data_IF_413010090055
#
_entry.id   IF_413010090055
#
_cell.length_a   1.000
_cell.length_b   1.000
_cell.length_c   1.000
_cell.angle_alpha   90.00
_cell.angle_beta   90.00
_cell.angle_gamma   90.00
#
_symmetry.space_group_name_H-M   'P 1'
#
loop_
_entity.id
_entity.type
_entity.pdbx_description
1 polymer ?
#
# COMPACT_ATOMS: atom_id res chain seq x y z
N UNK A 1 12.97 4.34 16.29
CA UNK A 1 11.26 3.94 15.41
C UNK A 1 12.46 4.29 14.21
N UNK A 2 11.39 3.78 12.87
CA UNK A 2 11.63 4.53 11.91
C UNK A 2 10.80 5.67 11.58
N UNK A 3 11.04 6.78 10.87
CA UNK A 3 9.66 7.62 10.33
C UNK A 3 9.21 7.20 9.49
N UNK A 4 8.04 7.63 9.46
CA UNK A 4 7.00 7.17 8.27
C UNK A 4 6.89 8.30 7.40
N UNK A 5 7.56 8.43 6.26
CA UNK A 5 7.23 9.40 5.21
C UNK A 5 6.23 9.24 4.75
N UNK A 6 5.29 10.41 3.82
CA UNK A 6 4.09 10.62 3.27
C UNK A 6 4.07 10.72 1.71
N UNK A 7 3.77 9.94 1.13
CA UNK A 7 3.86 10.00 -0.33
C UNK A 7 2.35 9.35 -1.04
N UNK A 8 1.25 10.01 -0.49
CA UNK A 8 0.00 10.21 -1.14
C UNK A 8 -0.59 9.78 -1.96
N UNK A 9 -1.24 8.43 -2.71
CA UNK A 9 -0.82 8.90 -4.24
C UNK A 9 -2.65 9.45 -4.27
N UNK A 10 -2.39 9.99 -5.48
CA UNK A 10 -4.08 10.81 -5.76
C UNK A 10 -4.95 9.78 -6.47
N UNK A 11 -4.47 8.41 -6.66
CA UNK A 11 -5.25 7.82 -7.47
C UNK A 11 -5.15 6.05 -6.29
N UNK A 12 -6.54 5.40 -7.06
CA UNK A 12 -6.84 3.81 -5.96
C UNK A 12 -6.78 3.85 -4.83
N UNK A 13 -7.71 4.97 -4.21
CA UNK A 13 -8.08 4.81 -3.09
C UNK A 13 -9.65 5.58 -3.38
N UNK A 14 -10.24 4.97 -1.85
CA UNK A 14 -11.51 5.14 -1.92
C UNK A 14 -12.08 5.75 -0.40
N UNK A 15 -13.22 5.87 -0.08
CA UNK A 15 -13.56 6.72 1.06
C UNK A 15 -13.81 5.02 1.80
N UNK A 16 -13.32 5.14 3.18
CA UNK A 16 -13.07 3.88 3.91
C UNK A 16 -14.43 4.32 5.28
N UNK A 17 -13.97 2.88 6.11
CA UNK A 17 -14.32 2.52 7.60
C UNK A 17 -13.30 3.02 8.47
N UNK A 18 -13.75 2.63 9.79
CA UNK A 18 -13.02 2.12 10.88
C UNK A 18 -12.20 0.71 10.62
N UNK A 19 -11.12 0.98 10.96
CA UNK A 19 -10.13 -0.28 10.79
C UNK A 19 -10.35 -1.50 11.83
N UNK A 20 -10.33 -2.77 11.15
CA UNK A 20 -10.74 -3.88 11.77
C UNK A 20 -9.26 -4.83 11.69
N UNK A 21 -8.69 -4.88 10.67
CA UNK A 21 -7.61 -5.46 10.43
C UNK A 21 -6.43 -5.10 9.68
N UNK A 22 -5.60 -5.85 9.61
CA UNK A 22 -3.86 -5.41 9.15
C UNK A 22 -3.09 -6.77 8.27
N UNK A 23 -3.30 -6.25 7.10
CA UNK A 23 -2.91 -7.35 5.91
C UNK A 23 -1.35 -7.15 5.61
N UNK A 24 -0.79 -8.34 5.69
CA UNK A 24 0.88 -8.15 5.51
C UNK A 24 0.94 -8.55 3.90
N UNK A 25 1.37 -8.21 2.82
CA UNK A 25 2.06 -8.82 1.49
C UNK A 25 3.19 -8.65 1.08
N UNK A 26 3.52 -9.88 0.34
CA UNK A 26 4.88 -9.34 -0.25
C UNK A 26 4.89 -8.50 -1.48
N UNK A 27 5.64 -7.67 -1.75
CA UNK A 27 6.11 -7.17 -2.98
C UNK A 27 5.94 -8.29 -3.92
N UNK A 28 6.07 -9.11 -4.28
CA UNK A 28 6.73 -10.56 -4.97
C UNK A 28 7.44 -10.27 -6.11
N UNK A 29 8.36 -9.16 -6.02
CA UNK A 29 10.01 -8.83 -6.31
C UNK A 29 10.96 -9.48 -5.68
N UNK A 30 12.16 -10.18 -6.16
CA UNK A 30 13.07 -10.53 -5.48
C UNK A 30 13.84 -9.42 -4.58
N UNK A 31 14.35 -10.01 -3.31
CA UNK A 31 14.46 -9.28 -1.73
C UNK A 31 15.83 -8.34 -2.77
N UNK A 32 15.95 -7.08 -2.46
CA UNK A 32 16.47 -5.64 -2.44
C UNK A 32 16.83 -5.87 -4.04
N UNK A 33 15.55 -5.61 -4.86
CA UNK A 33 15.34 -5.31 -6.16
C UNK A 33 14.53 -4.22 -6.21
N UNK A 34 13.97 -3.90 -5.32
CA UNK A 34 12.51 -2.88 -4.83
C UNK A 34 13.38 -1.87 -3.28
N UNK A 35 12.77 -1.19 -3.24
CA UNK A 35 12.43 0.17 -2.36
C UNK A 35 10.99 0.65 -2.09
N UNK A 36 10.60 0.17 -0.65
CA UNK A 36 9.33 1.10 0.14
C UNK A 36 9.19 2.59 -0.96
N UNK A 37 10.50 3.11 -1.10
CA UNK A 37 10.36 4.76 -1.51
C UNK A 37 10.09 4.14 -3.25
N UNK A 38 10.42 3.26 -4.12
CA UNK A 38 10.53 3.38 -5.49
C UNK A 38 9.09 2.53 -5.23
N UNK A 39 8.62 1.98 -4.34
CA UNK A 39 7.43 1.09 -4.60
C UNK A 39 6.20 2.43 -4.31
N UNK A 40 6.25 3.55 -3.52
CA UNK A 40 5.41 4.68 -3.30
C UNK A 40 5.62 5.37 -4.45
N UNK A 41 6.40 6.18 -4.98
CA UNK A 41 6.76 6.27 -6.74
C UNK A 41 6.03 5.84 -7.72
N UNK A 42 6.02 4.49 -7.47
CA UNK A 42 5.44 4.08 -8.62
C UNK A 42 4.03 3.81 -8.32
N UNK A 43 3.45 3.96 -7.66
CA UNK A 43 1.87 4.12 -7.05
C UNK A 43 1.52 5.29 -7.28
N UNK A 44 2.29 6.26 -7.07
CA UNK A 44 2.00 7.25 -6.90
C UNK A 44 1.58 8.01 -8.17
N UNK A 45 2.59 7.77 -9.13
CA UNK A 45 2.84 8.32 -10.37
C UNK A 45 1.56 8.13 -11.56
N UNK A 46 0.78 6.56 -11.19
CA UNK A 46 -0.66 6.78 -12.39
C UNK A 46 -1.18 6.04 -11.47
N UNK A 47 -2.43 5.68 -11.81
CA UNK A 47 -3.85 4.73 -11.56
C UNK A 47 -3.17 3.19 -12.02
N UNK A 48 -2.99 1.96 -11.18
CA UNK A 48 -2.19 0.76 -11.47
C UNK A 48 -3.33 -0.52 -10.73
N UNK A 49 -4.60 0.08 -10.82
CA UNK A 49 -5.49 -0.91 -10.48
C UNK A 49 -5.08 -1.42 -9.16
N UNK A 50 -4.47 -0.84 -8.44
CA UNK A 50 -4.07 -1.40 -7.18
C UNK A 50 -3.47 -0.39 -6.25
N UNK A 51 -3.05 -0.45 -4.86
CA UNK A 51 -2.67 0.39 -4.01
C UNK A 51 -2.41 -0.44 -2.55
N UNK A 52 -1.77 0.85 -1.92
CA UNK A 52 -1.25 -0.08 -0.45
C UNK A 52 -1.07 1.28 0.47
N UNK A 53 -1.49 0.83 2.13
CA UNK A 53 -1.65 2.25 3.13
C UNK A 53 0.39 2.07 3.58
N UNK A 54 0.93 1.12 3.31
CA UNK A 54 1.66 1.72 3.59
C UNK A 54 3.34 0.17 2.75
N UNK A 55 4.49 1.03 2.08
CA UNK A 55 5.79 0.11 1.90
C UNK A 55 6.67 0.17 2.92
N UNK A 56 7.06 -0.49 2.85
CA UNK A 56 8.12 -1.05 4.46
C UNK A 56 9.07 -1.76 3.57
N UNK A 57 10.43 -1.27 3.72
CA UNK A 57 11.64 -1.43 3.67
C UNK A 57 12.32 -1.93 5.32
N UNK A 58 13.84 -2.43 4.94
CA UNK A 58 14.96 -2.42 6.14
C UNK A 58 14.95 -1.03 6.71
N UNK A 59 15.21 0.14 5.76
CA UNK A 59 15.62 1.08 6.14
C UNK A 59 14.83 2.51 6.15
N UNK A 60 13.11 2.37 5.57
CA UNK A 60 12.64 3.20 5.02
C UNK A 60 10.90 2.51 5.47
N UNK A 61 9.83 3.63 6.10
CA UNK A 61 8.33 3.24 5.34
C UNK A 61 7.76 4.51 4.87
N UNK A 62 7.24 3.97 4.02
CA UNK A 62 6.38 5.06 2.90
C UNK A 62 4.70 5.21 3.31
N UNK A 63 3.77 5.76 3.52
CA UNK A 63 2.60 5.82 3.73
C UNK A 63 1.90 6.53 2.28
N UNK A 64 1.35 5.81 1.50
CA UNK A 64 1.07 6.02 0.07
C UNK A 64 -0.60 6.24 0.00
N UNK A 65 -1.45 5.93 1.39
CA UNK A 65 -2.93 5.78 1.14
C UNK A 65 -3.22 6.18 2.57
N UNK A 66 -3.83 6.94 2.85
CA UNK A 66 -4.29 7.55 3.98
C UNK A 66 -5.22 6.22 4.75
N UNK A 67 -5.03 6.50 6.41
CA UNK A 67 -5.35 5.00 7.23
C UNK A 67 -6.83 5.26 7.33
N UNK A 68 -7.52 6.23 7.00
CA UNK A 68 -9.04 5.86 6.61
C UNK A 68 -10.07 5.73 5.21
N UNK A 69 -8.50 6.16 4.71
CA UNK A 69 -9.42 4.86 3.30
C UNK A 69 -9.21 3.77 2.78
N UNK A 70 -10.01 3.34 1.84
CA UNK A 70 -9.74 2.04 0.75
C UNK A 70 -8.45 1.79 0.23
N UNK A 71 -7.60 0.99 -0.02
CA UNK A 71 -7.22 0.27 -1.11
C UNK A 71 -7.30 -0.45 -1.71
N UNK A 72 -7.24 -0.33 -3.38
CA UNK A 72 -7.71 -1.39 -4.28
C UNK A 72 -6.55 -2.76 -4.50
N UNK A 73 -6.62 -4.05 -4.67
CA UNK A 73 -5.53 -5.09 -4.76
C UNK A 73 -6.55 -5.76 -6.09
N UNK A 74 -5.86 -6.19 -7.04
CA UNK A 74 -6.47 -7.62 -8.46
C UNK A 74 -5.49 -8.78 -7.56
N UNK A 75 -6.17 -9.62 -6.87
CA UNK A 75 -5.67 -10.94 -6.55
C UNK A 75 -6.38 -11.68 -7.24
N UNK A 76 -6.53 -11.86 -8.80
CA UNK A 76 -6.70 -13.44 -9.88
C UNK A 76 -8.56 -13.74 -9.05
N UNK A 77 -9.32 -12.85 -9.49
CA UNK A 77 -10.82 -12.94 -9.81
C UNK A 77 -11.56 -12.94 -8.33
N UNK A 78 -11.32 -12.64 -7.17
CA UNK A 78 -11.80 -12.52 -5.72
C UNK A 78 -11.59 -10.93 -5.70
N UNK A 79 -12.22 -10.34 -6.09
CA UNK A 79 -12.85 -8.51 -5.51
C UNK A 79 -13.58 -9.00 -4.25
N UNK A 80 -12.57 -9.42 -2.84
CA UNK A 80 -13.27 -9.15 -1.78
C UNK A 80 -12.66 -7.80 -1.28
N UNK A 81 -14.01 -6.86 -1.36
CA UNK A 81 -13.95 -6.08 -0.25
C UNK A 81 -14.06 -5.94 0.66
N UNK A 82 -13.04 -6.30 1.58
CA UNK A 82 -12.72 -6.54 2.97
C UNK A 82 -12.11 -5.46 3.69
N UNK A 83 -12.50 -4.71 4.35
CA UNK A 83 -12.03 -3.81 5.15
C UNK A 83 -11.13 -3.94 5.96
N UNK A 84 -9.57 -3.53 4.96
CA UNK A 84 -8.22 -4.17 5.14
C UNK A 84 -7.35 -3.38 5.70
N UNK A 85 -6.22 -2.72 6.31
CA UNK A 85 -5.16 -2.13 6.21
C UNK A 85 -3.97 -3.04 5.47
N UNK A 86 -3.49 -2.82 4.44
CA UNK A 86 -2.90 -3.87 3.74
C UNK A 86 -1.08 -2.44 3.64
N UNK A 87 -0.04 -3.40 4.17
CA UNK A 87 1.01 -3.09 4.84
C UNK A 87 1.89 -4.05 2.99
N UNK A 88 2.51 -3.52 2.47
CA UNK A 88 3.24 -4.45 1.49
C UNK A 88 4.98 -4.07 2.15
N UNK A 89 5.42 -5.62 2.54
CA UNK A 89 6.45 -5.48 3.07
C UNK A 89 7.52 -6.14 1.87
#
# INVERSE_FOLDING_TARGET
MLKIERMISPYNHYEGNSIKYIVVHGTGTPEGTDSARNNAIYFYGANRNASAHYFVDATSIYQSVEDDNLTEFIMNNRCGIINKRKIFI
#
